data_IF_347995495886
#
_entry.id   IF_347995495886
#
_cell.length_a   1.000
_cell.length_b   1.000
_cell.length_c   1.000
_cell.angle_alpha   90.00
_cell.angle_beta   90.00
_cell.angle_gamma   90.00
#
_symmetry.space_group_name_H-M   'P 1'
#
loop_
_entity.id
_entity.type
_entity.pdbx_description
1 polymer ?
#
# COMPACT_ATOMS: atom_id res chain seq x y z
N UNK A 1 -3.44 23.50 21.58
CA UNK A 1 -3.12 25.06 21.02
C UNK A 1 -3.89 24.81 19.72
N UNK A 2 -4.91 24.98 19.54
CA UNK A 2 -5.50 25.37 18.25
C UNK A 2 -5.37 26.61 18.15
N UNK A 3 -4.54 27.15 16.39
CA UNK A 3 -4.70 28.63 16.38
C UNK A 3 -6.16 29.08 15.50
N UNK A 4 -6.31 30.54 16.03
CA UNK A 4 -7.84 30.75 15.95
C UNK A 4 -7.59 31.11 13.91
N UNK A 5 -8.02 30.48 13.24
CA UNK A 5 -8.21 30.32 11.67
C UNK A 5 -9.00 31.45 11.25
N UNK A 6 -8.53 32.58 10.76
CA UNK A 6 -9.09 34.03 10.75
C UNK A 6 -10.08 34.29 9.40
N UNK A 7 -8.65 33.71 8.56
CA UNK A 7 -9.67 33.47 7.17
C UNK A 7 -9.84 31.65 6.71
N UNK A 8 -10.42 31.12 8.07
CA UNK A 8 -11.28 29.95 7.36
C UNK A 8 -10.84 28.77 6.57
N UNK A 9 -9.14 29.35 6.45
CA UNK A 9 -9.06 27.85 5.50
C UNK A 9 -9.43 26.65 6.13
N UNK A 10 -9.01 26.02 5.42
CA UNK A 10 -9.63 24.03 5.24
C UNK A 10 -8.36 23.74 4.57
N UNK A 11 -7.78 22.23 5.41
CA UNK A 11 -6.65 21.99 5.08
C UNK A 11 -7.04 20.37 5.31
N UNK A 12 -6.57 19.77 4.23
CA UNK A 12 -6.48 18.25 4.18
C UNK A 12 -5.14 17.26 4.17
N UNK A 13 -4.82 16.53 4.90
CA UNK A 13 -3.37 15.89 3.68
C UNK A 13 -3.94 13.85 3.70
N UNK A 14 -2.79 13.83 2.69
CA UNK A 14 -3.04 12.85 2.52
C UNK A 14 -1.97 12.04 2.46
N UNK A 15 -1.66 11.06 2.95
CA UNK A 15 -0.44 10.29 3.78
C UNK A 15 -0.10 8.92 3.65
N UNK A 16 0.73 8.63 2.62
CA UNK A 16 0.90 7.07 2.14
C UNK A 16 2.25 6.62 3.44
N UNK A 17 1.89 5.81 3.98
CA UNK A 17 3.27 5.12 5.00
C UNK A 17 3.40 3.40 4.49
N UNK A 18 4.54 3.55 4.59
CA UNK A 18 5.20 2.01 4.18
C UNK A 18 5.18 1.32 5.44
N UNK A 19 4.54 -0.02 5.31
CA UNK A 19 4.50 -1.01 6.17
C UNK A 19 6.03 -1.59 6.56
N UNK A 20 6.98 -1.15 7.45
CA UNK A 20 8.01 -1.67 7.62
C UNK A 20 8.66 -2.89 8.41
N UNK A 21 7.65 -3.19 8.58
CA UNK A 21 7.49 -4.73 9.83
C UNK A 21 7.34 -5.88 8.61
N UNK A 22 7.03 -5.58 7.67
CA UNK A 22 6.55 -7.04 6.73
C UNK A 22 8.11 -7.74 6.26
N UNK A 23 8.10 -9.07 5.91
CA UNK A 23 9.35 -9.12 5.45
C UNK A 23 9.42 -9.64 3.96
N UNK A 24 7.62 -9.74 3.54
CA UNK A 24 7.93 -10.06 2.24
C UNK A 24 6.86 -8.91 1.46
N UNK A 25 6.82 -9.09 0.27
CA UNK A 25 5.68 -7.39 -0.17
C UNK A 25 4.37 -7.85 -0.41
N UNK A 26 3.46 -7.06 -0.67
CA UNK A 26 2.09 -7.07 -0.52
C UNK A 26 1.45 -8.29 -1.09
N UNK A 27 1.39 -8.69 -1.84
CA UNK A 27 1.47 -9.14 -3.38
C UNK A 27 2.04 -10.72 -3.89
N UNK A 28 3.64 -10.93 -3.26
CA UNK A 28 4.08 -11.73 -3.71
C UNK A 28 5.14 -12.32 -2.83
N UNK A 29 5.66 -13.14 -2.57
CA UNK A 29 7.05 -13.78 -1.55
C UNK A 29 8.48 -12.87 -1.82
N UNK A 30 8.31 -11.54 -2.60
CA UNK A 30 9.73 -10.83 -2.53
C UNK A 30 10.07 -10.32 -1.25
N UNK A 31 11.56 -10.31 -0.97
CA UNK A 31 11.58 -9.36 0.25
C UNK A 31 11.70 -7.69 0.10
N UNK A 32 11.15 -7.49 1.10
CA UNK A 32 11.16 -5.74 1.46
C UNK A 32 12.21 -4.76 1.73
N UNK A 33 13.22 -5.62 1.99
CA UNK A 33 14.54 -5.19 2.97
C UNK A 33 15.46 -4.49 1.97
N UNK A 34 14.76 -3.74 0.36
CA UNK A 34 15.28 -3.90 -0.91
C UNK A 34 16.68 -2.56 -0.02
N UNK A 35 17.08 -1.62 0.92
CA UNK A 35 17.75 -0.24 0.40
C UNK A 35 19.01 0.28 0.32
N UNK A 36 19.57 -1.12 0.27
CA UNK A 36 20.69 -1.39 0.17
C UNK A 36 21.18 -2.47 -0.80
N UNK A 37 20.29 -2.91 -1.50
CA UNK A 37 20.97 -3.92 -2.72
C UNK A 37 20.85 -3.07 -4.06
N UNK A 38 20.73 -3.96 -5.15
CA UNK A 38 21.46 -3.22 -6.36
C UNK A 38 19.95 -3.21 -7.05
N UNK A 39 19.58 -2.12 -7.83
CA UNK A 39 18.53 -2.19 -8.80
C UNK A 39 17.91 -3.84 -9.29
N UNK A 40 16.42 -4.10 -8.95
CA UNK A 40 15.78 -4.77 -9.94
C UNK A 40 16.11 -6.89 -8.86
N UNK A 41 17.09 -6.46 -7.97
CA UNK A 41 17.43 -7.79 -7.49
C UNK A 41 16.03 -8.35 -6.53
N UNK A 42 15.07 -7.52 -6.01
CA UNK A 42 13.92 -8.27 -5.44
C UNK A 42 12.80 -7.97 -5.93
N UNK A 43 12.80 -8.82 -6.94
CA UNK A 43 11.78 -8.91 -8.03
C UNK A 43 11.01 -10.40 -8.51
N UNK A 44 9.78 -10.36 -8.98
CA UNK A 44 9.71 -11.57 -9.52
C UNK A 44 8.57 -11.15 -10.29
N UNK A 45 7.97 -12.80 -11.07
CA UNK A 45 7.24 -12.31 -12.36
C UNK A 45 5.36 -11.81 -11.94
N UNK A 46 5.31 -11.85 -10.33
CA UNK A 46 3.54 -11.00 -10.14
C UNK A 46 4.28 -9.64 -9.55
N UNK A 47 5.42 -8.98 -9.08
CA UNK A 47 5.68 -7.51 -8.68
C UNK A 47 6.25 -7.41 -10.23
N UNK A 48 6.76 -7.88 -11.07
CA UNK A 48 7.05 -7.22 -11.89
C UNK A 48 5.64 -7.43 -13.51
N UNK A 49 4.63 -7.51 -12.78
CA UNK A 49 3.62 -7.60 -13.69
C UNK A 49 3.53 -8.61 -15.05
N UNK A 50 4.02 -9.09 -15.26
CA UNK A 50 4.41 -10.60 -16.00
C UNK A 50 3.56 -11.24 -16.93
N UNK A 51 2.86 -11.64 -18.03
CA UNK A 51 2.02 -12.30 -17.96
C UNK A 51 1.56 -13.47 -17.48
N UNK A 52 -0.08 -14.13 -16.95
CA UNK A 52 0.10 -14.96 -16.65
C UNK A 52 0.38 -15.07 -14.93
N UNK A 53 0.07 -14.21 -13.85
CA UNK A 53 0.66 -14.17 -12.44
C UNK A 53 -0.49 -13.62 -11.68
N UNK A 54 -0.41 -14.17 -11.12
CA UNK A 54 -1.28 -13.67 -9.94
C UNK A 54 -1.34 -13.19 -8.65
N UNK A 55 -1.91 -11.99 -7.93
CA UNK A 55 -1.25 -11.49 -6.79
C UNK A 55 -2.22 -12.44 -5.60
N UNK A 56 -1.15 -12.66 -4.44
CA UNK A 56 -1.76 -12.89 -3.30
C UNK A 56 -1.08 -12.39 -2.19
N UNK A 57 -2.30 -12.23 -1.19
CA UNK A 57 -2.44 -11.10 -0.43
C UNK A 57 -1.55 -11.34 0.93
N UNK A 58 -0.38 -10.39 1.46
CA UNK A 58 0.37 -11.00 2.59
C UNK A 58 -0.40 -10.36 3.84
N UNK A 59 -1.18 -11.91 4.40
CA UNK A 59 -1.75 -11.92 5.35
C UNK A 59 -0.90 -10.60 6.65
N UNK A 60 0.28 -10.48 6.76
CA UNK A 60 0.88 -9.84 7.85
C UNK A 60 1.23 -8.39 7.54
N UNK A 61 0.59 -7.84 6.35
CA UNK A 61 0.32 -6.37 5.68
C UNK A 61 -1.12 -6.31 6.84
N UNK A 62 -2.27 -7.18 6.32
CA UNK A 62 -3.40 -6.85 7.15
C UNK A 62 -3.49 -6.33 8.51
N UNK A 63 -2.99 -7.43 9.15
CA UNK A 63 -2.60 -7.32 10.25
C UNK A 63 -2.25 -5.69 10.91
N UNK A 64 -1.04 -5.62 10.41
CA UNK A 64 -0.25 -4.30 10.23
C UNK A 64 -1.13 -3.39 10.24
N UNK A 65 -2.22 -3.32 8.81
CA UNK A 65 -3.13 -2.39 8.44
C UNK A 65 -4.28 -2.27 9.64
N UNK A 66 -4.77 -2.85 10.29
CA UNK A 66 -5.75 -3.40 11.27
C UNK A 66 -5.03 -2.25 12.52
N UNK A 67 -4.33 -2.83 12.93
CA UNK A 67 -3.56 -1.95 14.14
C UNK A 67 -2.77 -0.94 14.17
N UNK A 68 -2.66 -0.59 12.42
CA UNK A 68 -2.52 1.23 12.00
C UNK A 68 -4.09 1.98 12.39
N UNK A 69 -4.94 0.92 12.05
CA UNK A 69 -6.49 1.73 11.99
C UNK A 69 -6.78 1.80 13.50
N UNK A 70 -6.64 0.89 14.52
CA UNK A 70 -7.20 0.99 16.00
C UNK A 70 -5.49 1.63 16.58
N UNK A 71 -5.19 2.07 16.49
CA UNK A 71 -4.17 3.12 17.03
C UNK A 71 -4.41 4.59 16.50
N UNK A 72 -4.86 4.96 15.29
CA UNK A 72 -5.63 5.84 14.59
C UNK A 72 -7.19 6.12 15.13
N UNK A 73 -8.01 5.58 16.60
CA UNK A 73 -8.88 5.21 16.61
C UNK A 73 -9.74 5.18 15.59
N UNK A 74 -9.89 4.30 14.16
CA UNK A 74 -10.68 4.57 13.42
C UNK A 74 -11.60 3.11 13.49
N UNK A 75 -12.81 2.68 12.71
CA UNK A 75 -13.66 1.65 12.81
C UNK A 75 -13.17 0.95 11.60
N UNK A 76 -12.81 -0.30 12.34
CA UNK A 76 -11.95 -1.50 11.36
C UNK A 76 -13.67 -2.28 10.60
N UNK A 77 -12.96 -2.26 9.12
CA UNK A 77 -14.30 -3.13 8.53
C UNK A 77 -14.48 -4.45 8.95
N UNK A 78 -15.17 -5.40 8.71
CA UNK A 78 -15.58 -6.64 8.72
C UNK A 78 -15.58 -7.16 7.50
N UNK A 79 -16.07 -6.60 6.17
CA UNK A 79 -15.66 -6.75 5.35
C UNK A 79 -14.95 -5.37 4.43
N UNK A 80 -13.45 -6.05 3.56
CA UNK A 80 -12.93 -5.34 2.37
C UNK A 80 -12.89 -6.05 1.01
N UNK A 81 -12.35 -5.05 0.29
CA UNK A 81 -12.52 -5.70 -1.28
C UNK A 81 -11.04 -4.93 -2.15
N UNK A 82 -10.75 -5.53 -2.55
CA UNK A 82 -8.72 -4.75 -3.06
C UNK A 82 -9.81 -4.62 -4.98
N UNK A 83 -9.89 -3.27 -5.19
CA UNK A 83 -9.90 -2.74 -6.65
C UNK A 83 -8.31 -2.28 -7.59
N UNK A 84 -8.82 -2.28 -8.61
CA UNK A 84 -7.92 -1.52 -9.70
C UNK A 84 -7.98 -0.40 -9.97
N UNK A 85 -6.85 0.04 -9.64
CA UNK A 85 -6.69 1.68 -9.84
C UNK A 85 -6.09 1.89 -11.21
N UNK A 86 -6.79 1.69 -12.19
CA UNK A 86 -6.01 1.97 -13.49
C UNK A 86 -5.41 2.97 -13.98
N UNK A 87 -4.18 3.18 -14.67
CA UNK A 87 -3.34 4.23 -15.01
C UNK A 87 -2.39 3.79 -15.74
N UNK A 88 -1.59 4.49 -16.39
CA UNK A 88 -0.61 4.57 -17.87
C UNK A 88 1.20 4.78 -16.60
N UNK A 89 2.20 4.45 -16.21
CA UNK A 89 3.39 4.80 -15.92
C UNK A 89 4.51 3.81 -15.91
N UNK A 90 5.67 4.02 -16.39
CA UNK A 90 6.97 3.35 -15.96
C UNK A 90 7.08 2.40 -15.04
N UNK A 91 6.41 3.09 -13.90
CA UNK A 91 7.25 2.43 -12.74
C UNK A 91 6.26 1.31 -12.21
N UNK A 92 4.76 1.41 -12.69
CA UNK A 92 3.57 0.73 -12.71
C UNK A 92 3.49 -0.10 -13.42
N UNK A 93 4.13 -1.71 -13.31
CA UNK A 93 4.57 -2.34 -14.45
C UNK A 93 2.89 -3.29 -14.61
N UNK A 94 1.82 -3.15 -13.90
CA UNK A 94 0.57 -3.82 -14.59
C UNK A 94 -0.76 -2.79 -15.29
N UNK A 95 -0.07 -1.71 -15.43
CA UNK A 95 -1.17 -0.76 -15.53
C UNK A 95 -1.90 -0.31 -14.82
N UNK A 96 -1.79 -0.82 -13.88
CA UNK A 96 -2.78 -0.56 -12.65
C UNK A 96 -2.45 -1.13 -11.03
N UNK A 97 -2.83 -0.30 -10.17
CA UNK A 97 -2.65 -0.36 -9.10
C UNK A 97 -3.43 -1.24 -8.37
N UNK A 98 -2.99 -2.26 -7.10
CA UNK A 98 -4.29 -2.80 -6.31
C UNK A 98 -4.49 -2.26 -5.19
N UNK A 99 -5.63 -1.85 -5.19
CA UNK A 99 -5.94 -0.65 -3.67
C UNK A 99 -7.34 -1.05 -2.80
N UNK A 100 -8.17 0.23 -2.59
CA UNK A 100 -9.24 -0.31 -2.02
C UNK A 100 -10.16 1.26 -2.32
N UNK A 101 -11.08 1.14 -2.76
CA UNK A 101 -12.33 2.24 -2.45
C UNK A 101 -13.53 2.65 -1.59
N UNK A 102 -14.41 1.29 -2.30
CA UNK A 102 -15.44 1.10 -1.52
C UNK A 102 -15.86 1.26 -0.33
#
# INVERSE_FOLDING_TARGET
>A
MAYENKDQVKIGLEVHIQLNKLNTKMFCGCRTDYHSDEPNTHTCPICLGLPGTLPVVNKKAVECAIKVGLALNCKISEYTQFYRKNYYYPDLPKGFQITQYD
#
